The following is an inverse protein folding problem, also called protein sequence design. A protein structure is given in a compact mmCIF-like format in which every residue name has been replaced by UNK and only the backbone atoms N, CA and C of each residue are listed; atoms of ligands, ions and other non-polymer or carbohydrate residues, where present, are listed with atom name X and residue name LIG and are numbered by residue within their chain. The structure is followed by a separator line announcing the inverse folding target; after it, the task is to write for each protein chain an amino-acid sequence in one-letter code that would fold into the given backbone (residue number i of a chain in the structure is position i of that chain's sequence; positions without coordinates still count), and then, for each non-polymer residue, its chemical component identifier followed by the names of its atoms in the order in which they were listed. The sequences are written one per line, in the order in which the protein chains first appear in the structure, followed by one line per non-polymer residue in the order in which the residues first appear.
data_IF_745988075437
#
_entry.id   IF_745988075437
#
_cell.length_a   1.000
_cell.length_b   1.000
_cell.length_c   1.000
_cell.angle_alpha   90.00
_cell.angle_beta   90.00
_cell.angle_gamma   90.00
#
_symmetry.space_group_name_H-M   'P 1'
#
loop_
_entity.id
_entity.type
_entity.pdbx_description
1 polymer ?
#
# COMPACT_ATOMS: atom_id res chain seq x y z
N UNK A 1 12.49 25.47 6.90
CA UNK A 1 12.25 26.01 8.40
C UNK A 1 11.45 24.64 8.98
N UNK A 2 12.32 24.47 9.84
CA UNK A 2 11.23 22.94 10.57
C UNK A 2 11.39 23.38 12.02
N UNK A 3 11.71 24.63 12.33
CA UNK A 3 11.77 24.75 13.98
C UNK A 3 11.03 25.53 14.04
N UNK A 4 9.46 24.78 14.16
CA UNK A 4 8.06 26.07 15.02
C UNK A 4 7.38 24.80 15.16
N UNK A 5 6.37 25.22 16.16
CA UNK A 5 4.84 24.27 16.12
C UNK A 5 4.07 24.73 15.29
N UNK A 6 3.31 23.39 14.76
CA UNK A 6 2.12 23.04 13.86
C UNK A 6 1.03 22.85 14.62
N UNK A 7 0.14 22.60 14.32
CA UNK A 7 -1.14 22.69 15.42
C UNK A 7 -2.21 21.56 14.26
N UNK A 8 -2.98 20.50 15.00
CA UNK A 8 -3.94 19.59 14.41
C UNK A 8 -4.64 18.92 15.49
N UNK A 9 -5.98 18.91 15.45
CA UNK A 9 -7.28 18.19 15.95
C UNK A 9 -6.69 16.87 16.28
N UNK A 10 -5.67 16.00 16.40
CA UNK A 10 -5.45 14.83 16.89
C UNK A 10 -4.33 15.09 17.74
N UNK A 11 -4.23 16.21 18.32
CA UNK A 11 -3.38 16.29 19.52
C UNK A 11 -4.59 16.98 19.99
N UNK A 12 -4.12 16.49 21.82
CA UNK A 12 -5.53 16.84 23.10
C UNK A 12 -4.80 16.85 24.02
N UNK A 13 -5.45 17.65 25.25
CA UNK A 13 -4.95 17.73 26.45
C UNK A 13 -5.72 16.82 27.29
N UNK A 14 -6.58 15.57 27.17
CA UNK A 14 -6.91 14.49 27.42
C UNK A 14 -5.88 14.09 28.02
N UNK A 15 -5.14 13.82 27.18
CA UNK A 15 -3.95 12.83 27.67
C UNK A 15 -2.45 13.65 27.76
N UNK A 16 -1.50 13.29 28.02
CA UNK A 16 -0.11 14.06 28.26
C UNK A 16 -0.30 15.52 28.02
N UNK A 17 0.73 16.37 27.73
CA UNK A 17 0.86 17.73 28.02
C UNK A 17 -0.12 18.57 26.30
N UNK A 18 -1.09 17.97 25.72
CA UNK A 18 -1.06 18.86 24.18
C UNK A 18 0.21 19.16 23.59
N UNK A 19 1.14 18.41 23.81
CA UNK A 19 2.34 18.96 23.18
C UNK A 19 2.81 17.54 22.46
N UNK A 20 3.15 17.00 21.30
CA UNK A 20 3.90 16.06 20.55
C UNK A 20 4.97 16.09 19.64
N UNK A 21 5.95 15.54 20.02
CA UNK A 21 6.61 15.50 18.67
C UNK A 21 6.47 14.31 17.03
N UNK A 22 6.64 15.39 16.31
CA UNK A 22 6.43 15.16 15.47
C UNK A 22 7.48 14.67 14.46
N UNK A 23 7.46 13.18 13.60
CA UNK A 23 8.16 12.92 12.85
C UNK A 23 7.74 12.36 11.46
N UNK A 24 7.45 12.90 10.63
CA UNK A 24 6.72 12.62 9.38
C UNK A 24 7.21 11.54 8.39
N UNK A 25 8.27 10.55 8.35
CA UNK A 25 8.61 9.58 8.41
C UNK A 25 8.74 8.30 9.27
N UNK A 26 7.82 8.62 10.35
CA UNK A 26 8.07 7.74 11.01
C UNK A 26 6.40 7.13 12.22
N UNK A 27 5.65 8.18 11.58
CA UNK A 27 4.00 8.30 11.72
C UNK A 27 3.07 8.63 10.83
N UNK A 28 1.86 8.07 10.73
CA UNK A 28 1.00 8.44 9.68
C UNK A 28 0.69 10.05 9.82
N UNK A 29 0.05 10.65 11.03
CA UNK A 29 -0.16 11.83 11.34
C UNK A 29 0.76 12.48 11.14
N UNK A 30 2.19 12.33 11.62
CA UNK A 30 3.15 13.46 11.71
C UNK A 30 3.65 13.69 9.89
N UNK A 31 3.03 12.48 8.95
CA UNK A 31 3.52 12.82 7.56
C UNK A 31 2.06 13.64 6.84
N UNK A 32 0.95 13.19 7.01
CA UNK A 32 -0.05 14.10 7.22
C UNK A 32 0.05 15.69 7.30
N UNK A 33 0.25 15.36 8.57
CA UNK A 33 0.55 17.37 9.33
C UNK A 33 1.67 17.93 8.66
N UNK A 34 2.50 16.87 8.61
CA UNK A 34 3.83 17.85 8.00
C UNK A 34 3.72 18.46 6.77
N UNK A 35 3.07 17.24 5.95
CA UNK A 35 2.57 17.59 4.36
C UNK A 35 1.79 18.62 4.50
N UNK A 36 0.65 18.83 5.45
CA UNK A 36 0.09 20.46 5.26
C UNK A 36 0.79 21.34 5.32
N UNK A 37 1.76 21.69 6.22
CA UNK A 37 2.42 22.55 6.28
C UNK A 37 4.01 22.65 5.95
N UNK A 38 3.72 21.86 4.65
CA UNK A 38 5.42 22.19 3.82
C UNK A 38 6.49 21.75 4.51
N UNK A 39 6.50 21.16 5.73
CA UNK A 39 7.46 20.28 6.07
C UNK A 39 8.72 19.90 5.66
N UNK A 40 10.00 19.91 5.98
CA UNK A 40 11.10 18.71 4.93
C UNK A 40 10.50 17.22 5.39
N UNK A 41 10.71 16.55 4.75
CA UNK A 41 10.32 14.82 5.29
C UNK A 41 11.93 14.21 4.86
N UNK A 42 12.15 13.95 6.49
CA UNK A 42 13.92 13.55 6.41
C UNK A 42 13.88 12.57 6.93
N UNK A 43 14.39 11.30 6.89
CA UNK A 43 14.86 9.46 7.66
C UNK A 43 15.85 9.25 7.06
N UNK A 44 16.37 9.18 8.39
CA UNK A 44 17.57 8.97 8.86
C UNK A 44 17.83 7.24 9.20
N UNK A 45 16.78 6.72 8.98
CA UNK A 45 16.47 5.11 9.00
C UNK A 45 16.69 4.23 7.56
N UNK A 46 17.53 3.44 7.47
CA UNK A 46 17.51 2.31 5.72
C UNK A 46 16.61 1.45 5.90
N UNK A 47 16.13 1.01 4.93
CA UNK A 47 15.70 -0.28 4.60
C UNK A 47 15.50 -1.29 5.36
N UNK A 48 17.00 -1.60 6.10
CA UNK A 48 17.09 -2.64 7.38
C UNK A 48 16.83 -2.17 8.89
N UNK A 49 16.44 -0.90 9.01
CA UNK A 49 15.89 -0.48 10.33
C UNK A 49 17.54 0.52 10.74
N UNK A 50 18.40 0.54 10.10
CA UNK A 50 19.62 1.03 10.24
C UNK A 50 19.70 2.29 10.63
N UNK A 51 20.36 2.91 11.61
CA UNK A 51 20.74 4.54 11.17
C UNK A 51 21.43 4.99 10.32
N UNK A 52 20.87 5.79 9.22
CA UNK A 52 21.87 6.23 8.51
C UNK A 52 23.16 6.96 8.43
N UNK A 53 23.85 7.67 7.55
CA UNK A 53 25.33 8.04 7.24
C UNK A 53 25.41 9.45 7.75
N UNK A 54 24.24 10.15 7.96
CA UNK A 54 23.75 11.56 8.36
C UNK A 54 23.80 11.46 9.67
N UNK A 55 23.49 10.45 10.68
CA UNK A 55 22.95 10.26 11.88
C UNK A 55 24.84 9.78 12.77
N UNK A 56 25.14 10.43 13.83
CA UNK A 56 26.35 9.89 14.37
C UNK A 56 26.37 8.45 14.93
N UNK A 57 25.67 8.11 14.49
CA UNK A 57 25.56 6.24 14.45
C UNK A 57 25.20 5.26 13.66
N UNK A 58 25.78 5.56 12.59
CA UNK A 58 25.67 4.81 11.34
C UNK A 58 25.80 3.54 10.85
N UNK A 59 24.94 2.58 10.90
CA UNK A 59 24.45 1.62 10.48
C UNK A 59 24.48 0.68 11.62
N UNK A 60 23.41 1.36 12.83
CA UNK A 60 23.37 0.83 14.51
C UNK A 60 21.48 0.89 14.03
N UNK A 61 21.05 -0.77 14.19
CA UNK A 61 19.39 -0.37 14.52
C UNK A 61 18.92 0.25 15.27
N UNK A 62 17.93 0.81 15.07
CA UNK A 62 17.32 2.38 15.54
C UNK A 62 16.78 1.75 16.98
N UNK A 63 16.67 0.60 17.48
CA UNK A 63 16.63 0.05 18.70
C UNK A 63 17.73 0.38 19.82
N UNK A 64 18.74 -0.76 18.94
CA UNK A 64 19.81 -0.21 19.64
C UNK A 64 20.77 0.94 19.28
N UNK A 65 20.12 2.01 18.92
CA UNK A 65 20.70 3.38 18.96
C UNK A 65 20.08 4.44 20.58
N UNK A 66 19.10 3.66 20.92
CA UNK A 66 18.57 4.51 21.86
C UNK A 66 19.02 4.50 23.44
N UNK A 67 19.93 3.50 23.31
CA UNK A 67 20.57 3.90 24.65
C UNK A 67 21.92 4.62 24.20
N UNK A 68 22.27 4.74 22.85
CA UNK A 68 23.81 5.48 22.71
C UNK A 68 23.09 7.31 22.87
N UNK A 69 22.46 7.18 22.15
CA UNK A 69 21.49 8.38 22.03
C UNK A 69 21.13 9.39 23.82
N UNK A 70 20.72 7.98 24.55
CA UNK A 70 20.39 9.05 25.93
C UNK A 70 21.76 9.34 26.01
N UNK A 71 22.47 8.18 25.86
CA UNK A 71 24.31 8.80 26.94
C UNK A 71 24.69 9.78 26.06
N UNK A 72 24.76 10.43 24.64
CA UNK A 72 24.76 11.49 24.09
C UNK A 72 24.08 12.77 24.73
N UNK A 73 22.78 12.59 25.19
CA UNK A 73 22.20 13.46 25.53
C UNK A 73 22.32 13.96 27.03
N UNK A 74 22.67 12.92 27.47
CA UNK A 74 23.34 12.62 28.86
C UNK A 74 24.35 13.94 29.09
N UNK A 75 25.39 13.56 28.67
CA UNK A 75 26.95 14.25 27.85
C UNK A 75 26.68 15.73 27.65
N UNK A 76 25.73 15.65 27.08
CA UNK A 76 25.77 17.40 26.98
C UNK A 76 24.57 18.04 27.64
N UNK A 77 24.55 17.39 28.38
CA UNK A 77 23.57 18.20 29.26
C UNK A 77 22.11 19.03 28.70
N UNK A 78 21.49 17.70 28.12
CA UNK A 78 20.30 18.03 27.18
C UNK A 78 19.11 16.88 27.81
N UNK A 79 19.85 16.01 28.25
CA UNK A 79 18.90 14.94 28.81
C UNK A 79 18.05 15.68 30.10
N UNK A 80 16.48 15.95 30.45
CA UNK A 80 15.80 16.13 31.50
C UNK A 80 15.47 15.04 32.25
N UNK A 81 14.77 13.73 31.72
CA UNK A 81 14.48 13.10 32.12
C UNK A 81 14.30 11.24 31.15
N UNK A 82 14.70 10.27 31.33
CA UNK A 82 14.53 9.05 30.96
C UNK A 82 13.86 7.93 31.87
N UNK A 83 12.34 8.05 31.94
CA UNK A 83 11.48 7.18 32.98
C UNK A 83 11.64 5.75 31.93
N UNK A 84 11.61 4.81 32.58
CA UNK A 84 11.09 3.00 32.24
C UNK A 84 9.86 3.35 32.06
N UNK A 85 9.01 2.68 30.56
CA UNK A 85 7.74 3.37 30.88
C UNK A 85 7.39 1.21 29.62
N UNK A 86 6.48 0.67 30.52
CA UNK A 86 5.87 -0.27 30.01
C UNK A 86 5.18 0.18 29.34
N UNK A 87 4.77 -0.63 27.99
CA UNK A 87 3.62 -0.55 27.44
C UNK A 87 3.61 -2.00 26.14
N UNK A 88 2.26 -2.10 25.38
CA UNK A 88 2.17 -2.82 24.39
C UNK A 88 3.23 -2.57 23.14
N UNK A 89 3.89 -3.38 22.86
CA UNK A 89 4.61 -3.16 21.30
C UNK A 89 4.50 -4.02 20.41
N UNK A 90 3.79 -3.81 18.93
CA UNK A 90 3.94 -4.53 17.74
C UNK A 90 5.31 -5.73 17.40
N UNK A 91 5.52 -6.80 17.49
CA UNK A 91 5.98 -7.78 17.01
C UNK A 91 5.88 -8.08 15.78
N UNK A 92 6.36 -8.38 14.75
CA UNK A 92 6.60 -9.64 13.45
C UNK A 92 5.97 -11.50 14.31
N UNK A 93 4.68 -11.22 13.66
CA UNK A 93 4.20 -12.66 13.93
C UNK A 93 4.82 -13.96 13.70
N UNK A 94 6.17 -13.44 12.80
CA UNK A 94 7.00 -14.71 11.78
C UNK A 94 8.15 -14.86 12.76
N UNK A 95 8.91 -13.66 13.05
CA UNK A 95 10.12 -13.69 13.55
C UNK A 95 10.23 -12.84 15.05
N UNK A 96 9.54 -12.54 15.32
CA UNK A 96 9.03 -11.73 16.64
C UNK A 96 10.07 -10.49 16.79
N UNK A 97 10.58 -10.11 15.78
CA UNK A 97 11.53 -8.60 15.68
C UNK A 97 10.46 -7.66 15.43
N UNK A 98 10.69 -6.45 16.49
CA UNK A 98 10.12 -5.51 17.12
C UNK A 98 9.76 -4.71 15.97
N UNK A 99 8.65 -3.86 15.22
CA UNK A 99 8.08 -3.14 14.28
C UNK A 99 8.45 -2.08 14.27
N UNK A 100 9.12 -1.41 13.59
CA UNK A 100 9.00 0.39 13.66
C UNK A 100 8.20 0.92 12.28
N UNK A 101 7.13 1.86 12.65
CA UNK A 101 6.72 2.70 11.78
C UNK A 101 7.95 3.32 10.80
N UNK A 102 7.41 3.11 9.74
CA UNK A 102 8.56 3.75 8.33
C UNK A 102 8.02 3.94 6.97
N UNK A 103 8.34 5.00 6.50
CA UNK A 103 7.85 5.92 5.48
C UNK A 103 8.32 5.28 4.42
N UNK A 104 7.56 4.59 3.79
CA UNK A 104 7.90 3.67 1.97
C UNK A 104 7.32 3.52 1.37
N UNK A 105 7.66 4.52 -0.16
CA UNK A 105 7.04 4.46 -1.41
C UNK A 105 6.43 3.33 -2.06
N UNK A 106 5.16 3.07 -2.13
CA UNK A 106 4.31 1.97 -2.64
C UNK A 106 3.21 2.87 -3.47
N UNK A 107 3.12 1.74 -4.43
CA UNK A 107 1.66 2.23 -5.64
C UNK A 107 0.86 1.68 -4.84
N UNK A 108 -0.44 2.80 -4.89
CA UNK A 108 -1.59 2.58 -4.59
C UNK A 108 -3.32 2.89 -6.27
N UNK A 109 -3.83 2.30 -5.44
CA UNK A 109 -4.94 2.31 -6.30
C UNK A 109 -6.08 3.64 -5.68
N UNK A 110 -6.42 4.77 -6.07
CA UNK A 110 -7.32 5.53 -5.45
C UNK A 110 -8.54 5.39 -5.30
N UNK A 111 -9.25 4.76 -4.15
CA UNK A 111 -10.09 4.06 -4.01
C UNK A 111 -11.18 5.15 -4.02
N UNK A 112 -10.48 6.37 -3.41
CA UNK A 112 -11.40 7.39 -2.86
C UNK A 112 -12.21 8.34 -4.06
N UNK A 113 -11.27 8.10 -5.03
CA UNK A 113 -11.96 8.65 -6.65
C UNK A 113 -13.43 7.81 -6.56
N UNK A 114 -13.44 6.95 -6.47
CA UNK A 114 -14.81 6.27 -6.33
C UNK A 114 -15.71 5.66 -5.66
N UNK A 115 -15.36 6.62 -4.18
CA UNK A 115 -16.30 6.23 -3.34
C UNK A 115 -17.47 5.87 -3.25
N UNK A 116 -18.17 6.84 -3.96
CA UNK A 116 -19.52 7.31 -4.09
C UNK A 116 -20.55 5.82 -4.97
N UNK A 117 -19.70 5.35 -6.11
CA UNK A 117 -20.11 4.34 -6.79
C UNK A 117 -19.74 3.07 -5.85
N UNK A 118 -19.01 3.01 -5.08
CA UNK A 118 -18.59 1.76 -4.08
C UNK A 118 -20.04 1.80 -3.24
N UNK A 119 -20.57 3.07 -2.79
CA UNK A 119 -21.43 3.13 -1.84
C UNK A 119 -22.52 2.63 -2.49
N UNK A 120 -22.98 3.12 -3.84
CA UNK A 120 -24.04 3.19 -4.60
C UNK A 120 -23.97 1.54 -4.89
N UNK A 121 -22.83 1.14 -5.36
CA UNK A 121 -22.22 -0.70 -5.93
C UNK A 121 -23.18 -1.56 -4.09
N UNK A 122 -22.41 -0.94 -3.33
CA UNK A 122 -23.04 -1.73 -2.10
C UNK A 122 -25.01 -1.86 -1.79
N UNK A 123 -25.18 -0.92 -2.01
CA UNK A 123 -26.69 -0.92 -1.87
C UNK A 123 -27.52 -1.80 -3.09
N UNK A 124 -26.92 -2.33 -4.07
CA UNK A 124 -27.67 -3.60 -4.89
C UNK A 124 -27.57 -4.32 -4.40
N UNK A 125 -27.14 -5.08 -3.43
CA UNK A 125 -25.92 -6.03 -2.97
C UNK A 125 -27.41 -6.42 -1.83
N UNK A 126 -28.00 -7.45 -2.15
CA UNK A 126 -28.89 -8.04 -1.25
C UNK A 126 -28.43 -9.11 -0.03
N UNK A 127 -27.90 -8.27 1.21
CA UNK A 127 -27.40 -8.46 2.48
C UNK A 127 -28.37 -9.42 3.50
N UNK A 128 -26.98 -10.46 3.79
CA UNK A 128 -27.94 -11.42 4.44
C UNK A 128 -26.74 -11.85 5.80
N UNK A 129 -27.21 -11.28 6.98
CA UNK A 129 -28.78 -10.21 7.05
C UNK A 129 -28.07 -9.01 6.71
N UNK A 130 -29.06 -8.11 6.48
CA UNK A 130 -29.03 -6.76 6.06
C UNK A 130 -27.96 -5.89 6.64
N UNK A 131 -28.12 -5.70 8.25
CA UNK A 131 -27.43 -5.02 9.09
C UNK A 131 -25.63 -4.79 8.88
N UNK A 132 -25.19 -6.10 8.07
CA UNK A 132 -23.82 -6.05 7.56
C UNK A 132 -23.55 -5.23 6.62
N UNK A 133 -25.00 -4.74 5.29
CA UNK A 133 -24.37 -4.44 4.73
C UNK A 133 -24.74 -2.24 4.84
N UNK A 134 -25.12 -2.61 5.75
CA UNK A 134 -25.76 -1.50 6.32
C UNK A 134 -25.05 -0.64 7.22
N UNK A 135 -24.49 -1.81 8.26
CA UNK A 135 -23.57 -1.37 8.99
C UNK A 135 -22.24 -1.42 8.96
N UNK A 136 -21.37 -2.65 9.36
CA UNK A 136 -20.18 -2.92 9.01
C UNK A 136 -19.46 -2.51 8.10
N UNK A 137 -20.13 -3.11 6.88
CA UNK A 137 -19.48 -2.96 5.64
C UNK A 137 -19.41 -1.50 4.89
N UNK A 138 -21.05 -1.55 4.95
CA UNK A 138 -21.54 0.28 4.58
C UNK A 138 -20.77 1.55 5.22
N UNK A 139 -20.70 1.70 6.67
CA UNK A 139 -19.85 2.66 7.33
C UNK A 139 -18.59 2.47 6.96
N UNK A 140 -17.78 1.32 6.49
CA UNK A 140 -16.40 0.97 5.93
C UNK A 140 -16.38 1.99 4.70
N UNK A 141 -16.91 1.18 3.63
CA UNK A 141 -16.01 2.06 2.20
C UNK A 141 -16.94 3.35 2.34
N UNK A 142 -17.86 4.17 3.15
CA UNK A 142 -18.01 5.43 3.40
C UNK A 142 -16.91 5.98 3.77
N UNK A 143 -15.76 5.64 4.38
CA UNK A 143 -14.79 5.88 5.23
C UNK A 143 -13.68 5.24 3.85
N UNK A 144 -13.44 4.59 2.65
CA UNK A 144 -12.93 4.16 2.12
C UNK A 144 -11.22 4.54 2.02
N UNK A 145 -10.51 3.98 2.36
CA UNK A 145 -8.77 4.54 2.00
C UNK A 145 -8.66 4.30 0.81
N UNK A 146 -7.23 5.17 0.19
CA UNK A 146 -6.83 4.53 -0.92
C UNK A 146 -6.06 3.35 -0.40
N UNK A 147 -6.09 2.16 -1.52
CA UNK A 147 -5.98 0.87 -1.49
C UNK A 147 -4.00 0.49 -1.95
N UNK A 148 -3.55 0.51 -0.58
CA UNK A 148 -1.46 0.11 -0.95
C UNK A 148 -1.74 -0.78 -2.07
N UNK A 149 -1.33 -1.45 -2.90
CA UNK A 149 -1.54 -2.54 -3.52
C UNK A 149 -0.14 -3.17 -3.61
N UNK A 150 0.91 -2.79 -3.37
CA UNK A 150 2.48 -3.23 -3.55
C UNK A 150 2.82 -3.92 -2.43
N UNK A 151 3.48 -4.74 -3.08
CA UNK A 151 4.16 -5.89 -1.42
C UNK A 151 5.64 -5.92 -1.85
N UNK A 152 6.35 -6.06 -1.29
CA UNK A 152 8.00 -6.09 -1.29
C UNK A 152 7.97 -7.96 -0.46
N UNK A 153 7.54 -8.61 -1.55
CA UNK A 153 8.29 -10.28 -1.63
C UNK A 153 8.64 -10.31 -3.32
N UNK A 154 9.41 -11.50 -2.91
CA UNK A 154 10.08 -12.34 -4.34
C UNK A 154 9.00 -12.77 -4.79
N UNK A 155 7.98 -13.98 -4.48
CA UNK A 155 6.81 -14.51 -5.24
C UNK A 155 5.51 -13.89 -5.04
N UNK A 156 4.54 -13.84 -6.04
CA UNK A 156 3.57 -13.12 -5.99
C UNK A 156 3.41 -12.68 -7.72
N UNK A 157 2.02 -12.12 -8.14
CA UNK A 157 1.97 -11.48 -8.80
C UNK A 157 2.79 -10.12 -9.37
N UNK A 158 3.60 -9.87 -9.96
CA UNK A 158 4.10 -9.24 -10.38
C UNK A 158 3.48 -8.19 -10.53
N UNK A 159 3.80 -6.77 -9.94
CA UNK A 159 3.11 -5.44 -10.98
C UNK A 159 3.18 -5.31 -12.22
N UNK A 160 3.00 -5.11 -13.18
CA UNK A 160 3.28 -4.89 -14.52
C UNK A 160 3.37 -3.36 -14.94
N UNK A 161 4.04 -2.97 -14.09
CA UNK A 161 4.52 -1.30 -14.47
C UNK A 161 5.95 -1.38 -14.79
N UNK A 162 6.28 -0.64 -16.02
CA UNK A 162 7.98 -0.29 -16.14
C UNK A 162 7.99 1.08 -15.92
N UNK A 163 8.97 1.51 -15.62
CA UNK A 163 9.43 2.81 -15.02
C UNK A 163 11.40 3.36 -15.36
N UNK A 164 11.45 4.52 -16.26
CA UNK A 164 12.05 5.15 -16.42
C UNK A 164 13.20 5.93 -16.16
N UNK A 165 14.48 6.04 -15.69
CA UNK A 165 15.01 7.14 -15.03
C UNK A 165 14.72 8.44 -14.76
N UNK A 166 13.86 8.77 -16.04
CA UNK A 166 13.23 10.23 -16.15
C UNK A 166 11.95 10.55 -15.63
N UNK A 167 11.36 9.82 -14.97
CA UNK A 167 10.14 9.77 -13.99
C UNK A 167 8.83 8.96 -15.04
N UNK A 168 9.15 8.75 -16.40
CA UNK A 168 8.15 8.01 -17.13
C UNK A 168 7.87 6.58 -16.63
N UNK A 169 6.48 6.30 -16.45
CA UNK A 169 5.80 5.01 -16.37
C UNK A 169 4.85 4.57 -17.06
N UNK A 170 4.95 3.07 -17.39
CA UNK A 170 3.93 2.39 -18.49
C UNK A 170 3.43 1.39 -17.80
N UNK A 171 2.18 1.09 -17.78
CA UNK A 171 1.50 -0.69 -17.41
C UNK A 171 1.38 -0.90 -18.53
N UNK A 172 1.74 -2.35 -19.00
CA UNK A 172 1.49 -2.91 -19.76
C UNK A 172 0.12 -4.15 -19.54
N UNK A 173 -0.76 -4.01 -20.82
CA UNK A 173 -1.60 -4.48 -20.22
C UNK A 173 -2.11 -6.19 -20.91
N UNK A 174 -1.00 -6.62 -21.72
CA UNK A 174 -1.06 -7.89 -22.42
C UNK A 174 0.39 -8.35 -22.98
N UNK A 175 0.31 -9.59 -22.49
CA UNK A 175 1.41 -10.91 -23.31
C UNK A 175 1.60 -9.62 -25.02
N UNK A 176 0.71 -9.58 -25.61
CA UNK A 176 0.60 -8.95 -26.93
C UNK A 176 1.24 -7.96 -26.96
N UNK A 177 0.60 -6.49 -26.46
CA UNK A 177 1.62 -5.48 -25.97
C UNK A 177 2.81 -5.70 -25.62
N UNK A 178 3.26 -6.06 -24.87
CA UNK A 178 4.79 -6.91 -24.05
C UNK A 178 5.76 -7.05 -25.17
N UNK A 179 5.09 -7.50 -25.80
CA UNK A 179 5.50 -8.36 -27.78
C UNK A 179 6.03 -7.21 -28.60
N UNK A 180 5.26 -6.06 -28.64
CA UNK A 180 4.88 -5.25 -29.65
C UNK A 180 6.33 -4.02 -29.00
N UNK A 181 6.18 -3.82 -27.24
CA UNK A 181 7.45 -2.60 -27.29
C UNK A 181 8.60 -3.21 -26.95
N UNK A 182 8.78 -5.08 -26.79
CA UNK A 182 10.08 -5.78 -26.65
C UNK A 182 10.02 -7.33 -28.07
N UNK A 183 9.88 -6.90 -29.16
CA UNK A 183 9.87 -7.61 -30.33
C UNK A 183 10.50 -9.39 -29.34
N UNK A 184 11.65 -9.18 -29.12
CA UNK A 184 11.91 -10.67 -28.56
C UNK A 184 11.57 -11.65 -27.23
N UNK A 185 10.78 -10.35 -27.04
CA UNK A 185 10.00 -11.34 -25.84
C UNK A 185 9.25 -12.61 -26.41
N UNK A 186 9.44 -13.77 -26.02
CA UNK A 186 8.68 -15.14 -25.77
C UNK A 186 7.53 -14.75 -26.05
N UNK A 187 6.62 -15.70 -26.69
CA UNK A 187 5.15 -16.08 -26.86
C UNK A 187 4.39 -16.35 -25.72
N UNK A 188 5.42 -17.54 -25.40
CA UNK A 188 4.93 -18.22 -23.63
C UNK A 188 5.97 -17.70 -22.65
N UNK A 189 6.53 -16.43 -22.42
CA UNK A 189 6.80 -16.26 -21.80
C UNK A 189 6.29 -16.39 -20.09
N UNK A 190 7.14 -16.67 -19.14
CA UNK A 190 6.56 -16.76 -17.73
C UNK A 190 6.50 -15.26 -17.10
N UNK A 191 5.30 -15.03 -16.66
CA UNK A 191 5.00 -14.13 -15.92
C UNK A 191 5.95 -13.67 -14.29
N UNK A 192 6.06 -14.40 -13.90
CA UNK A 192 6.72 -14.37 -12.25
C UNK A 192 8.24 -13.84 -12.61
N UNK A 193 8.58 -14.10 -11.45
CA UNK A 193 10.34 -13.26 -11.53
C UNK A 193 11.08 -14.58 -11.49
N UNK A 194 12.14 -14.80 -12.14
CA UNK A 194 12.98 -13.55 -11.96
C UNK A 194 12.65 -13.04 -13.81
N UNK A 195 11.72 -14.00 -14.51
CA UNK A 195 11.11 -14.23 -15.90
C UNK A 195 11.37 -12.80 -16.74
N UNK A 196 10.00 -12.37 -15.73
CA UNK A 196 9.47 -10.86 -16.53
C UNK A 196 10.14 -9.72 -16.00
N UNK A 197 10.89 -9.28 -15.15
CA UNK A 197 11.95 -8.59 -14.61
C UNK A 197 13.13 -8.52 -15.80
N UNK A 198 13.38 -9.20 -16.24
CA UNK A 198 14.67 -9.60 -17.80
C UNK A 198 13.83 -8.50 -19.07
N UNK A 199 12.80 -8.59 -18.95
CA UNK A 199 12.02 -7.92 -20.09
C UNK A 199 12.37 -6.17 -19.66
N UNK A 200 12.88 -5.54 -20.49
CA UNK A 200 13.25 -4.43 -20.56
C UNK A 200 12.63 -3.64 -21.85
N UNK A 201 12.48 -2.03 -22.39
CA UNK A 201 11.99 -2.00 -23.56
C UNK A 201 12.28 -0.06 -23.74
N UNK A 202 12.72 0.29 -24.74
CA UNK A 202 12.54 1.86 -24.43
C UNK A 202 12.12 2.55 -23.92
N UNK A 203 12.32 3.53 -23.53
CA UNK A 203 11.35 4.44 -22.89
C UNK A 203 10.69 5.73 -24.40
N UNK A 204 9.96 6.26 -24.53
CA UNK A 204 9.40 6.57 -25.41
C UNK A 204 9.40 7.88 -25.29
N UNK A 205 9.50 8.58 -24.06
CA UNK A 205 9.86 10.42 -23.59
C UNK A 205 11.26 10.55 -24.12
N UNK A 206 12.52 10.05 -23.63
CA UNK A 206 13.76 9.61 -23.68
C UNK A 206 14.56 8.72 -24.22
N UNK A 207 14.29 7.60 -24.16
CA UNK A 207 15.42 6.77 -25.10
C UNK A 207 15.79 5.88 -24.36
N UNK A 208 15.63 5.94 -22.99
CA UNK A 208 16.71 4.94 -21.81
C UNK A 208 15.82 3.75 -21.85
N UNK A 209 16.24 2.74 -20.98
CA UNK A 209 15.48 1.50 -20.69
C UNK A 209 15.07 1.85 -20.08
N UNK A 210 13.53 0.97 -19.89
CA UNK A 210 12.52 0.89 -18.95
C UNK A 210 12.74 -0.33 -18.03
N UNK A 211 12.76 -0.25 -17.07
CA UNK A 211 12.29 -1.41 -15.99
C UNK A 211 11.24 -1.86 -15.59
N UNK A 212 10.91 -3.65 -15.15
CA UNK A 212 9.44 -3.39 -14.42
C UNK A 212 9.97 -2.91 -12.76
N UNK A 213 9.24 -2.52 -12.22
CA UNK A 213 9.22 -2.30 -10.84
C UNK A 213 9.18 -3.56 -10.17
N UNK A 214 9.90 -3.16 -8.74
CA UNK A 214 10.51 -5.08 -8.10
C UNK A 214 9.68 -5.22 -7.03
N UNK A 215 8.47 -4.67 -7.24
CA UNK A 215 7.14 -4.87 -6.16
C UNK A 215 6.44 -6.04 -7.14
N UNK A 216 5.78 -7.11 -5.99
CA UNK A 216 4.41 -7.56 -6.30
C UNK A 216 2.90 -6.92 -6.35
N UNK A 217 1.93 -7.53 -6.39
CA UNK A 217 0.51 -7.21 -6.08
C UNK A 217 0.42 -7.57 -5.13
N UNK A 218 -0.53 -7.18 -4.26
CA UNK A 218 -1.64 -7.53 -2.90
C UNK A 218 -2.11 -8.82 -3.75
N UNK A 219 -2.11 -9.86 -2.64
CA UNK A 219 -3.20 -11.13 -3.05
C UNK A 219 -4.49 -11.01 -3.07
N UNK A 220 -5.06 -9.81 -2.47
CA UNK A 220 -6.32 -9.82 -2.48
C UNK A 220 -6.76 -8.95 -3.98
N UNK A 221 -6.08 -8.08 -4.83
CA UNK A 221 -6.08 -8.01 -5.94
C UNK A 221 -6.58 -9.20 -6.78
N UNK A 222 -5.60 -10.26 -6.67
CA UNK A 222 -5.73 -11.19 -7.45
C UNK A 222 -7.17 -11.98 -7.13
N UNK A 223 -7.63 -11.80 -5.57
CA UNK A 223 -8.58 -13.00 -5.40
C UNK A 223 -10.05 -12.55 -5.69
N UNK A 224 -9.87 -10.73 -5.63
CA UNK A 224 -10.66 -9.88 -5.87
C UNK A 224 -11.02 -10.00 -7.24
N UNK A 225 -10.38 -10.53 -8.46
CA UNK A 225 -10.22 -10.04 -9.92
C UNK A 225 -10.79 -11.56 -10.24
N UNK A 226 -10.91 -12.38 -9.32
CA UNK A 226 -11.45 -13.98 -9.74
C UNK A 226 -12.86 -13.83 -10.45
N UNK A 227 -13.75 -12.92 -10.47
CA UNK A 227 -15.11 -13.17 -11.23
C UNK A 227 -14.59 -13.31 -12.66
N UNK A 228 -13.69 -12.21 -13.02
CA UNK A 228 -13.29 -12.18 -14.73
C UNK A 228 -11.98 -13.23 -15.23
N UNK A 229 -11.26 -12.90 -14.35
CA UNK A 229 -9.96 -13.41 -14.65
C UNK A 229 -9.69 -15.25 -14.78
N UNK A 230 -11.02 -15.93 -13.94
CA UNK A 230 -11.29 -17.47 -14.21
C UNK A 230 -11.76 -17.85 -15.59
N UNK A 231 -12.39 -16.36 -16.24
CA UNK A 231 -12.39 -16.98 -17.62
C UNK A 231 -11.93 -15.99 -18.53
N UNK A 232 -10.65 -15.52 -18.25
CA UNK A 232 -9.71 -14.95 -19.31
C UNK A 232 -10.24 -13.82 -19.84
N UNK A 233 -11.35 -13.45 -19.17
CA UNK A 233 -12.14 -12.44 -19.64
C UNK A 233 -11.01 -10.51 -19.57
N UNK A 234 -10.98 -10.15 -20.46
CA UNK A 234 -11.93 -9.59 -21.65
C UNK A 234 -11.70 -10.68 -23.41
N UNK A 235 -10.21 -11.36 -22.95
CA UNK A 235 -9.46 -12.03 -24.34
C UNK A 235 -10.36 -13.46 -24.46
N UNK A 236 -10.94 -13.66 -23.78
CA UNK A 236 -11.20 -15.16 -23.44
C UNK A 236 -13.06 -15.89 -23.13
N UNK A 237 -13.64 -16.50 -23.25
CA UNK A 237 -14.86 -16.82 -22.83
C UNK A 237 -15.97 -15.29 -21.92
N UNK A 238 -16.04 -14.03 -23.37
CA UNK A 238 -16.68 -13.01 -23.04
C UNK A 238 -18.23 -13.67 -22.97
N UNK A 239 -18.76 -14.48 -23.54
CA UNK A 239 -20.19 -15.05 -23.00
C UNK A 239 -20.43 -15.22 -21.92
N UNK A 240 -19.26 -15.95 -21.60
CA UNK A 240 -19.89 -17.21 -20.44
C UNK A 240 -19.28 -16.20 -19.52
N UNK A 241 -18.94 -15.36 -19.13
CA UNK A 241 -18.48 -14.05 -18.35
C UNK A 241 -20.31 -13.23 -18.05
N UNK A 242 -20.41 -12.36 -19.25
CA UNK A 242 -21.43 -11.66 -18.83
C UNK A 242 -22.56 -12.61 -18.99
N UNK A 243 -22.66 -13.69 -18.43
CA UNK A 243 -23.87 -15.27 -18.22
C UNK A 243 -23.69 -15.28 -16.73
N UNK A 244 -22.41 -15.33 -16.50
CA UNK A 244 -22.41 -15.34 -15.23
C UNK A 244 -21.78 -14.54 -13.78
N UNK A 245 -22.07 -12.89 -14.41
CA UNK A 245 -21.55 -11.71 -14.02
C UNK A 245 -22.67 -10.73 -13.76
N UNK A 246 -22.98 -10.66 -12.36
CA UNK A 246 -22.69 -10.97 -11.04
C UNK A 246 -23.31 -12.06 -10.69
N UNK A 247 -22.21 -12.49 -10.21
CA UNK A 247 -22.87 -13.87 -9.27
C UNK A 247 -24.32 -14.03 -8.61
N UNK A 248 -25.01 -14.79 -8.42
CA UNK A 248 -26.60 -14.63 -7.97
C UNK A 248 -26.14 -14.96 -6.44
N UNK A 249 -25.51 -15.89 -5.82
CA UNK A 249 -25.05 -15.88 -4.52
C UNK A 249 -23.39 -16.34 -4.26
N UNK A 250 -22.57 -15.17 -3.12
CA UNK A 250 -21.42 -16.23 -2.35
C UNK A 250 -22.27 -15.64 -0.93
N UNK A 251 -20.93 -16.55 -0.45
CA UNK A 251 -21.16 -16.66 1.22
C UNK A 251 -19.55 -17.02 1.99
N UNK A 252 -19.57 -16.19 3.00
CA UNK A 252 -18.63 -16.00 3.87
C UNK A 252 -18.91 -15.46 4.76
N UNK A 253 -17.47 -15.86 6.05
CA UNK A 253 -17.75 -15.37 7.42
C UNK A 253 -17.81 -13.67 7.49
N UNK A 254 -18.24 -13.09 8.25
CA UNK A 254 -18.28 -11.70 8.52
C UNK A 254 -17.22 -10.68 8.37
N UNK A 255 -15.99 -11.55 8.87
CA UNK A 255 -14.43 -10.81 8.51
C UNK A 255 -14.13 -10.76 7.38
N UNK A 256 -14.80 -10.94 6.60
CA UNK A 256 -14.33 -11.10 5.10
C UNK A 256 -15.20 -10.00 4.30
N UNK A 257 -16.13 -9.49 5.25
CA UNK A 257 -16.04 -7.77 4.83
C UNK A 257 -14.59 -6.64 5.01
N UNK A 258 -13.67 -7.48 5.31
CA UNK A 258 -12.60 -6.77 5.58
C UNK A 258 -11.46 -7.41 4.50
N UNK A 259 -12.44 -7.95 3.49
CA UNK A 259 -11.18 -9.06 3.10
C UNK A 259 -11.89 -9.36 1.75
N UNK A 260 -11.77 -10.48 1.14
CA UNK A 260 -13.17 -11.01 -0.24
C UNK A 260 -14.02 -10.32 -0.54
N UNK A 261 -14.99 -9.76 0.28
CA UNK A 261 -16.19 -9.06 -0.46
C UNK A 261 -15.40 -8.04 -1.19
N UNK A 262 -14.75 -7.13 -0.06
CA UNK A 262 -14.29 -5.63 -0.22
C UNK A 262 -13.85 -5.74 -1.72
N UNK A 263 -12.69 -6.83 -1.82
CA UNK A 263 -11.69 -6.54 -2.84
C UNK A 263 -12.54 -7.04 -4.46
N UNK A 264 -13.41 -7.98 -4.01
CA UNK A 264 -14.23 -8.00 -5.29
C UNK A 264 -15.29 -6.89 -5.69
N UNK A 265 -15.91 -6.04 -4.72
CA UNK A 265 -16.63 -5.48 -5.00
C UNK A 265 -15.77 -3.93 -5.57
N UNK A 266 -14.49 -3.66 -4.88
CA UNK A 266 -13.33 -2.31 -5.32
C UNK A 266 -13.05 -2.45 -6.42
N UNK A 267 -12.47 -3.95 -6.89
CA UNK A 267 -12.32 -4.14 -8.42
C UNK A 267 -13.45 -3.92 -9.63
N UNK A 268 -14.33 -4.96 -8.92
CA UNK A 268 -15.53 -4.65 -10.25
C UNK A 268 -16.05 -3.11 -9.82
N UNK A 269 -16.40 -2.42 -8.95
CA UNK A 269 -16.55 -0.68 -9.21
C UNK A 269 -15.38 -0.13 -10.52
N UNK A 270 -14.28 -0.45 -9.84
CA UNK A 270 -13.27 0.25 -10.68
C UNK A 270 -13.23 -0.18 -11.92
N UNK A 271 -13.63 -1.63 -12.41
CA UNK A 271 -13.94 -2.02 -14.33
C UNK A 271 -14.86 -1.73 -14.73
N UNK A 272 -16.10 -1.96 -13.99
CA UNK A 272 -17.42 -2.23 -14.66
C UNK A 272 -18.33 -1.50 -14.15
N UNK A 273 -18.25 -0.38 -12.70
CA UNK A 273 -19.27 0.17 -12.19
C UNK A 273 -20.34 -0.26 -11.81
N UNK A 274 -20.16 -1.85 -11.00
CA UNK A 274 -21.26 -2.90 -10.35
C UNK A 274 -20.88 -3.60 -9.50
N UNK A 275 -21.71 -3.97 -9.07
CA UNK A 275 -21.46 -5.27 -8.28
C UNK A 275 -21.34 -6.65 -8.52
N UNK A 276 -20.37 -7.30 -7.79
CA UNK A 276 -19.90 -8.66 -8.49
C UNK A 276 -20.43 -10.04 -7.58
N UNK A 277 -21.80 -9.41 -6.44
CA UNK A 277 -22.72 -10.43 -6.42
C UNK A 277 -23.20 -9.56 -5.61
#
# INVERSE_FOLDING_TARGET
KAFFVICDDYVTTEDGTGIVHTAPAFGEDDNRVCRKYNMPFVQFVNEKGEMTEETDWPGVFVKDADPLILDDLEKSDKLFKAPEFTHSYPHCWRCDTPLIYYARASWFIRMTAVRDELVANNKTVNWIPPSIGEGRFGNWIEHVQDWGISRNRYWGTPLNIWKCSCGHEHAVGSIAELRELQPNCPADIELHRPYIDAITFPCPECGETMHRVPEVIDCWFDSGSMPFAQWHYPFENKEIFEKYFPADFISEAVDQTRGWFYSLIAISTLLFNKSPY
#
